data_IF_792368447800
#
_entry.id   IF_792368447800
#
_cell.length_a   1.000
_cell.length_b   1.000
_cell.length_c   1.000
_cell.angle_alpha   90.00
_cell.angle_beta   90.00
_cell.angle_gamma   90.00
#
_symmetry.space_group_name_H-M   'P 1'
#
loop_
_entity.id
_entity.type
_entity.pdbx_description
1 polymer ?
#
# COMPACT_ATOMS: atom_id res chain seq x y z
N UNK A 1 1.42 -42.79 4.30
CA UNK A 1 3.02 -41.61 4.48
C UNK A 1 2.92 -40.98 3.86
N UNK A 2 2.50 -40.00 3.27
CA UNK A 2 2.52 -39.25 1.97
C UNK A 2 3.77 -38.38 1.92
N UNK A 3 4.72 -38.96 1.81
CA UNK A 3 6.35 -37.65 1.32
C UNK A 3 5.69 -37.25 -0.06
N UNK A 4 5.25 -36.03 -0.17
CA UNK A 4 5.24 -35.62 -0.91
C UNK A 4 5.37 -34.03 -0.58
N UNK A 5 6.94 -33.33 -0.90
CA UNK A 5 7.21 -31.83 -0.68
C UNK A 5 6.45 -31.50 -1.21
N UNK A 6 6.60 -30.37 -0.36
CA UNK A 6 5.79 -28.91 -0.40
C UNK A 6 7.03 -28.01 -1.31
N UNK A 7 7.32 -28.53 -2.41
CA UNK A 7 8.20 -27.78 -3.74
C UNK A 7 7.23 -26.31 -3.62
N UNK A 8 8.06 -25.34 -3.09
CA UNK A 8 7.70 -24.00 -3.21
C UNK A 8 6.76 -23.49 -4.55
N UNK A 9 6.14 -22.52 -4.26
CA UNK A 9 5.80 -21.92 -5.81
C UNK A 9 6.93 -21.18 -6.15
N UNK A 10 7.87 -20.69 -5.72
CA UNK A 10 9.24 -19.97 -5.98
C UNK A 10 10.10 -20.97 -6.53
N UNK A 11 10.02 -22.46 -6.10
CA UNK A 11 10.94 -23.25 -6.95
C UNK A 11 10.49 -23.80 -7.87
N UNK A 12 9.11 -23.60 -8.23
CA UNK A 12 8.48 -24.14 -9.73
C UNK A 12 8.57 -23.32 -10.56
N UNK A 13 8.65 -21.48 -9.96
CA UNK A 13 8.65 -20.53 -10.59
C UNK A 13 10.20 -20.00 -11.18
N UNK A 14 11.37 -20.80 -10.48
CA UNK A 14 12.61 -20.66 -10.94
C UNK A 14 12.84 -21.88 -12.06
N UNK A 15 11.98 -22.98 -12.58
CA UNK A 15 12.55 -23.37 -13.47
C UNK A 15 11.81 -22.85 -14.98
N UNK A 16 10.98 -21.65 -14.61
CA UNK A 16 10.72 -21.43 -15.99
C UNK A 16 11.42 -21.03 -17.11
N UNK A 17 11.20 -20.39 -18.15
CA UNK A 17 11.84 -20.31 -18.73
C UNK A 17 12.08 -18.46 -18.77
N UNK A 18 13.14 -17.77 -19.29
CA UNK A 18 13.55 -16.26 -18.87
C UNK A 18 12.43 -15.65 -19.45
N UNK A 19 11.65 -15.80 -20.56
CA UNK A 19 10.91 -15.45 -21.13
C UNK A 19 9.68 -15.80 -20.51
N UNK A 20 8.85 -16.76 -19.85
CA UNK A 20 7.98 -17.18 -19.11
C UNK A 20 8.02 -15.93 -17.91
N UNK A 21 9.20 -16.01 -16.89
CA UNK A 21 9.47 -15.29 -15.77
C UNK A 21 9.39 -14.09 -15.72
N UNK A 22 9.79 -13.27 -17.18
CA UNK A 22 9.44 -11.90 -17.67
C UNK A 22 8.07 -11.60 -17.72
N UNK A 23 7.58 -12.28 -18.59
CA UNK A 23 5.90 -12.81 -18.49
C UNK A 23 4.99 -11.92 -17.64
N UNK A 24 5.39 -13.09 -16.56
CA UNK A 24 4.97 -13.57 -15.23
C UNK A 24 5.01 -12.30 -14.35
N UNK A 25 6.37 -11.48 -14.35
CA UNK A 25 6.78 -9.92 -14.02
C UNK A 25 5.75 -9.44 -14.16
N UNK A 26 5.67 -9.37 -15.59
CA UNK A 26 4.95 -8.38 -15.80
C UNK A 26 3.80 -7.73 -15.93
N UNK A 27 3.02 -8.63 -16.11
CA UNK A 27 1.48 -8.97 -15.98
C UNK A 27 1.60 -9.23 -14.20
N UNK A 28 2.44 -9.50 -13.24
CA UNK A 28 1.74 -9.24 -12.38
C UNK A 28 2.14 -7.76 -11.57
N UNK A 29 2.92 -7.35 -11.84
CA UNK A 29 3.57 -5.97 -11.46
C UNK A 29 2.27 -4.85 -11.90
N UNK A 30 2.00 -5.38 -13.07
CA UNK A 30 0.85 -4.16 -13.68
C UNK A 30 -0.27 -4.31 -12.76
N UNK A 31 -0.66 -5.53 -12.69
CA UNK A 31 -2.23 -5.67 -11.43
C UNK A 31 -1.54 -5.41 -10.23
N UNK A 32 -0.58 -5.52 -9.52
CA UNK A 32 -0.12 -5.04 -8.20
C UNK A 32 -0.10 -3.70 -8.26
N UNK A 33 0.75 -3.16 -9.40
CA UNK A 33 0.72 -1.49 -9.79
C UNK A 33 -0.94 -0.96 -9.95
N UNK A 34 -1.12 -1.31 -10.05
CA UNK A 34 -2.88 -0.66 -10.19
C UNK A 34 -3.03 -1.10 -8.75
N UNK A 35 -3.63 -2.22 -7.96
CA UNK A 35 -4.05 -2.24 -6.57
C UNK A 35 -3.43 -1.40 -5.77
N UNK A 36 -1.94 -1.11 -6.05
CA UNK A 36 -1.20 -0.15 -4.81
C UNK A 36 -1.24 1.40 -4.89
N UNK A 37 -1.69 1.61 -6.59
CA UNK A 37 -2.06 3.47 -6.38
C UNK A 37 -3.93 3.26 -6.25
N UNK A 38 -4.74 2.68 -6.02
CA UNK A 38 -6.02 2.33 -5.53
C UNK A 38 -6.12 2.79 -3.93
N UNK A 39 -4.83 1.92 -3.34
CA UNK A 39 -5.15 2.19 -2.04
C UNK A 39 -4.24 2.99 -1.28
N UNK A 40 -3.01 3.48 -2.04
CA UNK A 40 -2.67 4.90 -1.96
C UNK A 40 -3.61 5.90 -1.75
N UNK A 41 -4.53 6.23 -3.31
CA UNK A 41 -5.67 7.03 -3.17
C UNK A 41 -6.40 7.04 -2.63
N UNK A 42 -7.05 5.74 -2.10
CA UNK A 42 -7.99 5.58 -0.85
C UNK A 42 -7.55 6.26 0.07
N UNK A 43 -6.28 6.09 1.09
CA UNK A 43 -5.43 6.39 2.41
C UNK A 43 -5.66 7.76 1.89
N UNK A 44 -5.06 8.59 1.09
CA UNK A 44 -4.73 9.99 0.75
C UNK A 44 -6.22 11.09 0.98
N UNK A 45 -7.20 9.97 0.09
CA UNK A 45 -8.72 10.74 0.62
C UNK A 45 -9.15 10.98 1.81
N UNK A 46 -8.71 9.84 2.68
CA UNK A 46 -9.71 9.63 4.52
C UNK A 46 -8.22 10.58 5.26
N UNK A 47 -7.25 10.74 4.81
CA UNK A 47 -6.07 11.76 5.57
C UNK A 47 -7.09 13.01 5.39
N UNK A 48 -6.81 13.38 3.81
CA UNK A 48 -8.13 14.52 3.42
C UNK A 48 -9.19 14.87 4.01
N UNK A 49 -10.15 13.81 4.26
CA UNK A 49 -11.68 13.61 5.04
C UNK A 49 -10.90 14.28 6.11
N UNK A 50 -10.26 14.07 7.39
CA UNK A 50 -9.97 14.28 8.44
C UNK A 50 -9.33 15.31 8.90
N UNK A 51 -8.02 16.10 7.96
CA UNK A 51 -8.23 17.38 7.58
C UNK A 51 -9.33 18.01 7.31
N UNK A 52 -10.39 17.96 6.73
CA UNK A 52 -11.10 18.75 6.09
C UNK A 52 -12.40 19.08 7.56
N UNK A 53 -12.49 17.45 8.13
CA UNK A 53 -12.96 17.37 9.26
C UNK A 53 -12.83 18.62 10.34
N UNK A 54 -11.72 18.30 10.58
CA UNK A 54 -11.07 18.96 11.72
C UNK A 54 -10.56 20.32 11.51
N UNK A 55 -10.44 20.69 10.15
CA UNK A 55 -9.68 22.09 10.38
C UNK A 55 -8.51 22.55 10.10
N UNK A 56 -7.78 21.04 10.16
CA UNK A 56 -6.00 21.31 10.99
C UNK A 56 -5.63 20.08 10.08
N UNK A 57 -4.04 19.92 10.01
CA UNK A 57 -3.28 18.99 9.52
C UNK A 57 -2.96 18.13 10.73
N UNK A 58 -2.25 16.57 10.75
CA UNK A 58 -1.93 15.70 11.65
C UNK A 58 -0.98 15.78 11.95
N UNK A 59 0.35 16.63 11.52
CA UNK A 59 1.43 17.09 11.79
C UNK A 59 1.22 17.75 12.79
N UNK A 60 0.08 19.25 12.52
CA UNK A 60 -0.39 20.10 14.02
C UNK A 60 -0.97 19.70 15.11
N UNK A 61 -1.69 18.43 14.86
CA UNK A 61 -2.03 17.65 16.29
C UNK A 61 -1.43 17.09 16.78
N UNK A 62 -0.07 16.03 15.62
CA UNK A 62 1.22 15.77 16.90
C UNK A 62 1.69 15.84 17.10
N UNK A 63 1.54 17.55 17.31
CA UNK A 63 2.78 18.44 17.55
C UNK A 63 2.62 19.45 19.19
N UNK A 64 0.74 19.59 18.58
CA UNK A 64 0.03 20.58 19.48
C UNK A 64 -0.71 18.95 20.67
N UNK A 65 -0.69 18.15 20.49
CA UNK A 65 -1.84 17.46 20.94
C UNK A 65 -3.27 17.06 20.50
N UNK A 66 -4.16 16.22 21.10
CA UNK A 66 -5.52 16.81 20.88
C UNK A 66 -6.34 17.88 22.05
N UNK A 67 -7.02 18.71 21.57
CA UNK A 67 -7.82 19.69 22.42
C UNK A 67 -7.89 19.21 24.19
N UNK A 68 -7.73 19.58 25.09
CA UNK A 68 -8.27 19.48 26.30
C UNK A 68 -9.98 19.17 26.30
N UNK A 69 -10.60 19.74 25.05
CA UNK A 69 -12.28 19.44 25.13
C UNK A 69 -12.24 18.59 24.35
N UNK A 70 -11.40 17.78 23.43
CA UNK A 70 -11.65 16.72 22.61
C UNK A 70 -12.69 15.52 23.37
N UNK A 71 -13.70 15.50 22.14
CA UNK A 71 -14.79 14.16 22.38
C UNK A 71 -14.21 13.03 22.23
N UNK A 72 -14.66 11.64 22.72
CA UNK A 72 -14.36 10.39 22.27
C UNK A 72 -13.97 10.19 20.99
N UNK A 73 -14.75 11.12 20.25
CA UNK A 73 -15.21 10.72 18.75
C UNK A 73 -13.67 11.20 18.18
N UNK A 74 -13.35 11.90 18.50
CA UNK A 74 -11.76 12.78 17.75
C UNK A 74 -10.52 12.11 18.53
N UNK A 75 -10.51 11.46 19.29
CA UNK A 75 -9.72 10.25 19.79
C UNK A 75 -9.65 9.30 19.07
N UNK A 76 -10.88 8.70 18.88
CA UNK A 76 -10.96 7.40 17.43
C UNK A 76 -10.57 7.83 16.56
N UNK A 77 -10.93 8.98 15.82
CA UNK A 77 -10.70 9.80 14.72
C UNK A 77 -9.36 9.68 14.24
N UNK A 78 -8.54 10.37 15.12
CA UNK A 78 -7.17 10.59 15.40
C UNK A 78 -6.02 9.35 14.82
N UNK A 79 -6.55 8.23 16.00
CA UNK A 79 -5.97 7.05 15.87
C UNK A 79 -6.50 6.13 14.27
N UNK A 80 -7.64 6.57 13.84
CA UNK A 80 -7.98 5.71 12.73
C UNK A 80 -7.10 6.83 11.51
N UNK A 81 -7.10 8.48 11.99
CA UNK A 81 -6.08 8.94 10.69
C UNK A 81 -4.72 8.77 11.10
N UNK A 82 -3.90 8.43 11.91
CA UNK A 82 -2.52 8.07 11.72
C UNK A 82 -2.92 6.98 11.21
N UNK A 83 -3.92 5.13 11.61
CA UNK A 83 -3.55 4.13 10.81
C UNK A 83 -3.68 4.78 8.99
N UNK A 84 -4.19 5.72 8.55
CA UNK A 84 -4.57 6.36 7.10
C UNK A 84 -3.15 6.93 6.56
N UNK A 85 -2.44 7.83 7.46
CA UNK A 85 -1.13 8.02 7.30
C UNK A 85 -0.41 7.04 6.77
N UNK A 86 0.07 5.91 7.48
CA UNK A 86 1.03 4.84 7.40
C UNK A 86 0.64 4.18 6.67
N UNK A 87 -0.71 3.55 6.02
CA UNK A 87 -1.54 3.11 4.85
C UNK A 87 -0.80 3.58 3.61
N UNK A 88 -1.22 5.17 3.66
CA UNK A 88 -0.57 5.86 2.47
C UNK A 88 0.42 5.62 2.64
N UNK A 89 1.70 6.25 3.02
CA UNK A 89 3.05 6.20 3.37
C UNK A 89 3.57 4.17 2.15
N UNK A 90 3.19 3.75 3.43
CA UNK A 90 3.43 2.35 2.95
C UNK A 90 3.03 2.08 1.23
N UNK A 91 1.88 2.51 1.05
CA UNK A 91 1.30 2.62 -0.54
C UNK A 91 2.05 2.98 -1.40
N UNK A 92 2.49 4.35 -1.07
CA UNK A 92 3.74 5.07 -1.59
C UNK A 92 4.84 4.71 -1.98
N UNK A 93 5.24 3.96 -1.33
CA UNK A 93 6.57 2.94 -1.30
C UNK A 93 6.18 2.12 -2.05
N UNK A 94 5.58 1.24 -2.42
CA UNK A 94 5.06 0.17 -3.30
C UNK A 94 4.78 1.14 -4.43
N UNK A 95 4.20 1.72 -4.87
CA UNK A 95 3.91 2.42 -6.10
C UNK A 95 5.38 2.89 -6.25
N UNK A 96 6.17 3.27 -5.66
CA UNK A 96 7.38 3.78 -6.26
C UNK A 96 8.59 2.65 -6.97
N UNK A 97 8.32 1.17 -6.08
CA UNK A 97 9.29 0.23 -5.98
C UNK A 97 8.79 -0.36 -7.58
N UNK A 98 7.32 -0.43 -7.51
CA UNK A 98 6.68 -1.36 -8.82
C UNK A 98 6.68 -0.75 -9.82
N UNK A 99 6.84 0.86 -9.74
CA UNK A 99 7.19 1.99 -10.69
C UNK A 99 7.71 1.61 -12.20
N UNK A 100 9.09 1.41 -11.67
CA UNK A 100 10.21 0.93 -12.59
C UNK A 100 10.17 -0.37 -13.06
N UNK A 101 9.44 -1.08 -12.17
CA UNK A 101 9.36 -2.77 -13.51
C UNK A 101 8.00 -2.31 -14.11
N UNK A 102 7.19 -1.67 -13.84
CA UNK A 102 6.11 -1.09 -14.95
C UNK A 102 6.92 -0.59 -16.21
N UNK A 103 7.79 0.32 -16.15
CA UNK A 103 8.57 1.00 -16.91
C UNK A 103 8.96 0.20 -17.98
N UNK A 104 9.33 -1.15 -17.30
CA UNK A 104 9.60 -2.06 -18.84
C UNK A 104 8.74 -2.76 -19.72
N UNK A 105 7.02 -2.12 -19.48
CA UNK A 105 5.68 -2.52 -20.17
C UNK A 105 5.12 -4.12 -19.95
N UNK A 106 4.27 -4.82 -20.33
CA UNK A 106 4.06 -5.64 -20.07
C UNK A 106 4.66 -6.90 -21.77
N UNK A 107 5.50 -8.10 -21.28
CA UNK A 107 5.87 -8.48 -22.30
C UNK A 107 5.16 -9.80 -22.38
N UNK A 108 5.12 -10.47 -23.37
CA UNK A 108 4.02 -11.50 -24.10
C UNK A 108 5.26 -12.26 -24.38
#
# INVERSE_FOLDING_TARGET
METGENESVENKFLLLSVEEKASIISHGVALRFSEWKKRLFLAESKVRFFEEKYNVTIVELDAKGLPDDAEYEMHEDYIQWQHWIDAGEKAKQMVKSLKIIVSYGVQW
#
